data_IF_796274388552
#
_entry.id   IF_796274388552
#
_cell.length_a   1.000
_cell.length_b   1.000
_cell.length_c   1.000
_cell.angle_alpha   90.00
_cell.angle_beta   90.00
_cell.angle_gamma   90.00
#
_symmetry.space_group_name_H-M   'P 1'
#
loop_
_entity.id
_entity.type
_entity.pdbx_description
1 polymer ?
#
# COMPACT_ATOMS: atom_id res chain seq x y z
N UNK A 1 -6.21 16.51 18.54
CA UNK A 1 -6.09 14.83 19.21
C UNK A 1 -5.19 14.34 18.26
N UNK A 2 -5.34 14.49 16.77
CA UNK A 2 -5.21 14.13 15.91
C UNK A 2 -3.89 14.75 15.34
N UNK A 3 -3.60 15.99 14.98
CA UNK A 3 -2.91 16.73 14.77
C UNK A 3 -1.71 16.90 15.77
N UNK A 4 -0.48 16.71 14.75
CA UNK A 4 0.90 16.99 16.00
C UNK A 4 1.79 18.16 15.46
N UNK A 5 2.94 18.32 16.19
CA UNK A 5 3.84 18.94 15.79
C UNK A 5 4.76 17.77 15.00
N UNK A 6 4.35 16.83 14.50
CA UNK A 6 5.38 15.67 13.62
C UNK A 6 4.76 15.15 12.24
N UNK A 7 5.38 15.45 11.46
CA UNK A 7 4.68 15.35 9.71
C UNK A 7 3.64 13.82 10.07
N UNK A 8 2.69 14.21 9.73
CA UNK A 8 1.57 13.36 9.21
C UNK A 8 0.86 13.34 7.85
N UNK A 9 0.94 12.31 7.09
CA UNK A 9 0.13 12.13 5.98
C UNK A 9 -0.33 11.00 5.57
N UNK A 10 -0.84 10.75 4.70
CA UNK A 10 -1.44 10.00 3.70
C UNK A 10 -3.08 9.47 4.51
N UNK A 11 -3.62 10.12 4.88
CA UNK A 11 -4.95 9.14 5.88
C UNK A 11 -6.71 8.76 5.20
N UNK A 12 -6.47 7.33 5.72
CA UNK A 12 -7.35 6.77 4.83
C UNK A 12 -8.90 6.87 5.98
N UNK A 13 -9.94 6.74 5.40
CA UNK A 13 -11.27 6.96 6.33
C UNK A 13 -11.98 5.71 5.99
N UNK A 14 -12.53 5.04 7.22
CA UNK A 14 -13.69 3.65 7.35
C UNK A 14 -14.81 4.28 7.06
N UNK A 15 -16.06 3.44 7.13
CA UNK A 15 -17.25 3.26 7.26
C UNK A 15 -17.39 3.98 9.00
N UNK A 16 -16.92 3.47 10.07
CA UNK A 16 -16.80 3.84 11.02
C UNK A 16 -16.48 5.44 11.39
N UNK A 17 -15.62 6.02 10.46
CA UNK A 17 -14.91 7.10 10.60
C UNK A 17 -13.57 7.01 10.93
N UNK A 18 -13.46 5.70 11.67
CA UNK A 18 -11.93 5.71 12.46
C UNK A 18 -11.06 6.02 11.16
N UNK A 19 -10.06 6.75 11.08
CA UNK A 19 -9.09 7.27 10.07
C UNK A 19 -7.47 6.36 11.09
N UNK A 20 -7.00 6.09 9.17
CA UNK A 20 -5.93 5.46 9.60
C UNK A 20 -5.02 6.63 8.76
N UNK A 21 -3.24 6.76 9.37
CA UNK A 21 -2.45 7.66 8.36
C UNK A 21 -0.91 6.93 9.18
N UNK A 22 -0.21 7.83 8.27
CA UNK A 22 1.11 7.65 8.88
C UNK A 22 1.18 8.90 9.66
N UNK A 23 2.51 8.94 10.71
CA UNK A 23 2.71 9.64 11.32
C UNK A 23 4.32 9.26 11.88
N UNK A 24 5.12 10.58 12.19
CA UNK A 24 6.41 10.00 12.35
C UNK A 24 6.31 10.22 13.73
N UNK A 25 7.28 9.30 14.78
CA UNK A 25 6.79 8.20 15.74
C UNK A 25 8.02 9.60 16.70
N UNK A 26 7.88 10.65 17.76
CA UNK A 26 8.44 11.48 18.13
C UNK A 26 9.79 10.72 19.11
N UNK A 27 10.02 9.49 19.43
CA UNK A 27 11.31 8.99 20.15
C UNK A 27 12.25 8.24 19.12
N UNK A 28 11.37 8.11 18.31
CA UNK A 28 12.01 7.04 17.20
C UNK A 28 12.83 8.01 15.91
N UNK A 29 12.14 8.99 15.76
CA UNK A 29 11.79 10.00 14.29
C UNK A 29 11.65 9.16 13.17
N UNK A 30 11.37 7.71 13.29
CA UNK A 30 10.87 6.69 12.12
C UNK A 30 8.94 6.78 12.31
N UNK A 31 8.88 6.69 11.09
CA UNK A 31 7.48 6.85 10.79
C UNK A 31 6.60 5.42 10.65
N UNK A 32 5.32 5.41 11.44
CA UNK A 32 4.93 4.50 11.26
C UNK A 32 2.85 4.81 11.09
N UNK A 33 2.44 4.02 11.03
CA UNK A 33 1.13 3.51 10.72
C UNK A 33 0.46 4.05 11.94
N UNK A 34 -0.57 4.55 12.53
CA UNK A 34 -1.40 4.95 13.40
C UNK A 34 -2.81 5.04 13.28
N UNK A 35 -4.02 4.96 14.19
CA UNK A 35 -5.10 4.74 13.98
C UNK A 35 -5.84 5.43 15.12
N UNK A 36 -6.76 6.38 14.81
CA UNK A 36 -7.52 7.25 15.35
C UNK A 36 -9.18 7.47 15.30
N UNK A 37 -9.51 6.24 16.21
CA UNK A 37 -11.10 6.02 16.07
C UNK A 37 -12.09 7.43 16.58
N UNK A 38 -12.93 7.14 15.81
CA UNK A 38 -14.04 8.84 15.70
C UNK A 38 -15.06 8.13 16.86
N UNK A 39 -15.30 8.84 17.74
CA UNK A 39 -16.00 9.13 18.94
C UNK A 39 -17.22 10.41 19.53
N UNK A 40 -18.25 10.18 19.34
CA UNK A 40 -18.75 11.10 19.42
C UNK A 40 -18.67 12.69 18.41
N UNK A 41 -18.16 12.43 17.11
CA UNK A 41 -17.65 13.06 16.28
C UNK A 41 -16.40 13.82 16.30
N UNK A 42 -15.58 12.93 17.67
CA UNK A 42 -14.57 13.68 18.16
C UNK A 42 -13.25 12.85 17.72
N UNK A 43 -12.27 12.83 17.10
CA UNK A 43 -11.56 12.06 16.62
C UNK A 43 -10.48 11.51 18.05
N UNK A 44 -10.32 10.60 18.53
CA UNK A 44 -9.30 10.00 19.89
C UNK A 44 -7.93 10.14 19.85
N UNK A 45 -7.49 9.80 20.83
CA UNK A 45 -5.76 10.01 21.08
C UNK A 45 -5.20 8.92 19.96
N UNK A 46 -4.20 9.01 18.80
CA UNK A 46 -3.75 8.02 17.81
C UNK A 46 -3.00 7.17 18.80
N UNK A 47 -3.11 5.99 18.34
CA UNK A 47 -2.49 4.74 18.69
C UNK A 47 -2.06 4.10 17.42
N UNK A 48 -0.69 3.90 18.11
CA UNK A 48 0.17 3.25 17.03
C UNK A 48 -0.16 1.77 16.66
N UNK A 49 -0.36 1.16 15.69
CA UNK A 49 -0.77 -0.02 15.05
C UNK A 49 0.66 -1.47 15.63
N UNK A 50 0.42 -2.50 15.80
CA UNK A 50 1.23 -3.41 16.13
C UNK A 50 2.31 -3.78 14.76
N UNK A 51 3.75 -4.57 15.11
CA UNK A 51 4.11 -4.64 14.26
C UNK A 51 4.14 -5.16 12.99
N UNK A 52 2.90 -6.67 12.97
CA UNK A 52 2.54 -7.03 11.59
C UNK A 52 1.77 -5.95 10.79
N UNK A 53 1.53 -4.59 11.20
CA UNK A 53 1.01 -3.49 9.96
C UNK A 53 2.40 -2.70 9.62
N UNK A 54 2.85 -2.59 10.98
CA UNK A 54 4.54 -1.78 10.75
C UNK A 54 5.41 -2.54 10.03
N UNK A 55 5.34 -2.93 9.01
CA UNK A 55 6.87 -3.53 8.54
C UNK A 55 7.91 -2.99 7.82
N UNK A 56 8.71 -2.79 7.83
CA UNK A 56 10.03 -2.88 7.54
C UNK A 56 10.12 -1.09 7.21
N UNK A 57 11.03 -0.30 6.39
CA UNK A 57 11.49 0.95 6.90
C UNK A 57 10.47 1.91 6.03
N UNK A 58 9.52 0.90 4.77
CA UNK A 58 8.59 1.86 3.62
C UNK A 58 7.47 2.11 3.82
N UNK A 59 7.16 1.96 4.74
CA UNK A 59 5.21 1.57 5.47
C UNK A 59 4.77 2.78 5.08
N UNK A 60 4.67 3.18 4.33
CA UNK A 60 4.32 4.52 3.88
C UNK A 60 3.13 4.77 2.90
N UNK A 61 1.90 5.34 3.26
CA UNK A 61 0.47 5.48 2.03
C UNK A 61 -0.19 4.23 2.61
N UNK A 62 -0.50 3.84 3.50
CA UNK A 62 -1.28 2.70 3.98
C UNK A 62 -3.07 2.79 3.44
N UNK A 63 -3.25 1.45 2.74
CA UNK A 63 -5.00 1.63 2.64
C UNK A 63 -5.30 0.75 3.62
N UNK A 64 -6.71 1.17 4.06
CA UNK A 64 -7.38 0.33 5.64
C UNK A 64 -8.32 0.16 4.64
N UNK A 65 -9.02 -0.85 4.81
CA UNK A 65 -10.24 -1.63 4.18
C UNK A 65 -11.43 -0.86 4.56
N UNK A 66 -12.68 -0.32 4.04
CA UNK A 66 -13.79 0.49 4.49
C UNK A 66 -14.27 -0.52 6.02
N UNK A 67 -14.36 -1.54 6.04
CA UNK A 67 -14.73 -2.57 6.92
C UNK A 67 -13.94 -2.25 8.20
N UNK A 68 -12.56 -1.60 8.08
CA UNK A 68 -11.43 -1.97 9.03
C UNK A 68 -10.81 -4.04 9.21
N UNK A 69 -10.96 -4.71 8.34
CA UNK A 69 -11.20 -6.64 8.27
C UNK A 69 -9.99 -6.05 7.46
N UNK A 70 -8.87 -5.71 6.54
CA UNK A 70 -7.67 -5.98 6.34
C UNK A 70 -7.38 -4.15 6.04
N UNK A 71 -5.86 -4.55 5.63
CA UNK A 71 -5.01 -2.95 5.45
C UNK A 71 -4.25 -3.79 4.20
N UNK A 72 -3.68 -2.55 3.47
CA UNK A 72 -2.39 -2.99 2.05
C UNK A 72 -1.32 -1.83 3.42
N UNK A 73 -0.18 -2.78 3.41
CA UNK A 73 0.51 -1.63 3.41
C UNK A 73 2.09 -2.11 2.38
N UNK A 74 2.83 -0.98 1.94
CA UNK A 74 3.68 -0.78 1.26
C UNK A 74 4.73 -1.32 2.48
N UNK A 75 5.95 -2.17 1.41
CA UNK A 75 6.79 -2.52 2.56
C UNK A 75 7.61 -3.81 1.77
N UNK A 76 9.12 -3.80 2.79
CA UNK A 76 10.05 -4.69 1.87
C UNK A 76 10.43 -5.67 2.90
N UNK A 77 10.38 -6.58 2.25
CA UNK A 77 10.77 -7.59 3.53
C UNK A 77 11.66 -8.98 2.09
N UNK A 78 12.87 -9.13 2.92
CA UNK A 78 14.42 -9.50 1.94
C UNK A 78 13.72 -11.03 1.60
N UNK A 79 13.35 -11.75 2.30
CA UNK A 79 12.82 -13.23 2.00
C UNK A 79 11.72 -13.42 1.51
N UNK A 80 10.59 -12.23 1.20
CA UNK A 80 9.14 -12.38 0.59
C UNK A 80 9.08 -11.17 -0.47
N UNK A 81 10.17 -10.74 -0.74
CA UNK A 81 10.17 -9.75 -1.98
C UNK A 81 10.12 -9.78 -3.52
N UNK A 82 9.68 -9.23 -4.70
CA UNK A 82 9.70 -9.36 -5.83
C UNK A 82 11.17 -8.16 -6.37
N UNK A 83 11.71 -7.65 -5.27
CA UNK A 83 12.74 -7.15 -6.02
C UNK A 83 13.22 -5.36 -5.12
N UNK A 84 11.96 -4.76 -4.80
CA UNK A 84 11.64 -3.53 -4.72
C UNK A 84 10.78 -3.11 -3.43
N UNK A 85 10.04 -2.29 -3.04
CA UNK A 85 8.90 -2.23 -2.09
C UNK A 85 7.64 -2.71 -2.97
N UNK A 86 7.45 -3.59 -2.05
CA UNK A 86 6.12 -4.60 -2.45
C UNK A 86 4.37 -4.17 -1.91
N UNK A 87 3.54 -4.48 -2.13
CA UNK A 87 2.36 -4.46 -1.52
C UNK A 87 2.12 -5.67 -0.99
N UNK A 88 1.79 -5.24 0.83
CA UNK A 88 1.55 -6.41 1.51
C UNK A 88 0.36 -6.14 2.24
N UNK A 89 -0.10 -7.48 2.21
CA UNK A 89 -1.82 -7.41 3.01
C UNK A 89 -2.04 -8.21 4.73
N UNK A 90 -2.18 -7.47 5.26
CA UNK A 90 -2.73 -7.55 6.83
C UNK A 90 -4.19 -7.71 7.02
N UNK A 91 -4.25 -9.11 7.89
CA UNK A 91 -5.50 -9.27 8.13
C UNK A 91 -6.01 -8.73 9.49
N UNK A 92 -7.16 -8.37 10.13
CA UNK A 92 -7.63 -8.19 10.99
C UNK A 92 -8.78 -9.03 11.28
N UNK A 93 -8.74 -9.40 12.99
CA UNK A 93 -10.06 -9.97 13.46
C UNK A 93 -10.84 -9.34 13.73
N UNK A 94 -12.00 -10.09 14.75
CA UNK A 94 -12.85 -9.44 15.35
C UNK A 94 -12.39 -9.06 16.91
N UNK A 95 -11.13 -9.46 17.46
CA UNK A 95 -11.06 -9.20 18.59
C UNK A 95 -9.32 -8.35 18.27
N UNK A 96 -9.10 -7.31 17.34
CA UNK A 96 -8.97 -6.44 17.23
C UNK A 96 -6.67 -6.78 16.77
N UNK A 97 -6.88 -8.18 16.36
CA UNK A 97 -5.86 -8.70 16.23
C UNK A 97 -5.01 -8.76 14.79
N UNK A 98 -4.06 -8.24 14.42
CA UNK A 98 -3.65 -8.29 13.49
C UNK A 98 -2.84 -9.60 12.59
N UNK A 99 -2.72 -10.11 11.64
CA UNK A 99 -2.55 -11.26 10.51
C UNK A 99 -1.14 -10.85 10.41
N UNK A 100 -0.19 -11.83 11.06
CA UNK A 100 1.31 -11.77 10.01
C UNK A 100 0.93 -10.95 8.17
N UNK A 101 1.79 -10.18 7.85
CA UNK A 101 2.33 -9.69 6.53
C UNK A 101 1.98 -10.35 5.42
N UNK A 102 1.25 -10.86 4.71
CA UNK A 102 1.79 -10.93 3.13
C UNK A 102 1.78 -10.38 1.98
N UNK A 103 3.14 -11.08 1.17
CA UNK A 103 2.87 -10.41 0.30
C UNK A 103 1.49 -10.93 -0.88
N UNK A 104 1.49 -9.57 -1.38
CA UNK A 104 -0.07 -9.51 -2.30
C UNK A 104 0.20 -10.45 -3.72
N UNK A 105 1.24 -10.03 -4.40
CA UNK A 105 1.95 -10.65 -5.44
C UNK A 105 1.49 -10.45 -6.49
N UNK A 106 1.65 -11.27 -7.85
CA UNK A 106 0.81 -10.85 -8.88
C UNK A 106 -0.80 -10.53 -8.73
N UNK A 107 -1.49 -9.68 -9.10
CA UNK A 107 -1.48 -9.11 -10.22
C UNK A 107 -0.61 -7.36 -9.71
N UNK A 108 -0.36 -7.27 -8.61
CA UNK A 108 -0.49 -5.90 -7.57
C UNK A 108 1.00 -5.70 -7.65
N UNK A 109 1.92 -6.57 -7.28
CA UNK A 109 3.40 -6.69 -7.32
C UNK A 109 4.11 -7.36 -8.62
N UNK A 110 5.28 -6.63 -8.79
CA UNK A 110 5.86 -7.06 -9.95
C UNK A 110 7.32 -6.55 -9.64
N UNK A 111 8.14 -7.29 -10.48
CA UNK A 111 9.81 -7.57 -10.59
C UNK A 111 10.36 -6.26 -10.66
N UNK A 112 11.31 -6.12 -9.65
CA UNK A 112 12.38 -4.58 -9.58
C UNK A 112 11.67 -3.41 -9.41
N UNK A 113 9.81 -3.95 -8.93
CA UNK A 113 9.54 -2.16 -9.02
C UNK A 113 9.39 -2.27 -7.98
N UNK A 114 9.25 -0.16 -8.03
CA UNK A 114 8.30 0.32 -7.01
C UNK A 114 6.65 0.31 -6.67
N UNK A 115 6.24 0.40 -5.41
CA UNK A 115 4.92 0.00 -5.85
C UNK A 115 4.63 0.38 -3.74
N UNK A 116 3.99 2.34 -4.35
CA UNK A 116 4.24 3.04 -3.00
C UNK A 116 2.40 3.37 -2.69
N UNK A 117 1.70 3.19 -3.22
CA UNK A 117 0.32 3.70 -3.00
C UNK A 117 -0.68 2.85 -3.70
N UNK A 118 -1.76 2.19 -3.26
CA UNK A 118 -3.25 1.66 -3.46
C UNK A 118 -3.80 1.91 -2.88
N UNK A 119 -4.84 1.93 -3.61
CA UNK A 119 -6.61 1.90 -3.09
C UNK A 119 -7.16 0.72 -3.35
N UNK A 120 -8.71 0.46 -2.53
CA UNK A 120 -9.49 -0.09 -3.34
C UNK A 120 -11.13 0.41 -3.52
N UNK A 121 -11.60 0.43 -4.70
CA UNK A 121 -12.89 0.82 -4.51
C UNK A 121 -13.95 0.65 -3.61
N UNK A 122 -15.36 1.64 -3.64
CA UNK A 122 -15.61 1.69 -2.39
C UNK A 122 -16.58 0.51 -2.35
N UNK A 123 -17.00 -0.54 -4.00
CA UNK A 123 -17.79 -1.60 -3.96
C UNK A 123 -16.61 -2.54 -3.51
N UNK A 124 -15.42 -2.27 -3.62
CA UNK A 124 -14.51 -4.00 -2.86
C UNK A 124 -14.19 -4.68 -4.38
N UNK A 125 -14.46 -4.40 -5.32
CA UNK A 125 -14.11 -5.34 -6.56
C UNK A 125 -12.74 -4.88 -7.35
N UNK A 126 -12.77 -3.65 -6.98
CA UNK A 126 -10.94 -3.82 -7.98
C UNK A 126 -9.96 -2.20 -6.78
N UNK A 127 -9.11 -3.05 -6.92
CA UNK A 127 -8.13 -1.94 -6.50
C UNK A 127 -6.73 -1.47 -7.38
N UNK A 128 -7.05 -0.24 -7.22
CA UNK A 128 -6.05 0.55 -8.05
C UNK A 128 -4.27 0.94 -7.22
N UNK A 129 -3.67 0.82 -8.03
CA UNK A 129 -2.43 0.68 -7.44
C UNK A 129 -1.18 1.73 -8.30
N UNK A 130 -0.30 1.86 -7.82
CA UNK A 130 1.12 2.33 -8.55
C UNK A 130 2.14 1.54 -8.49
N UNK A 131 2.65 1.49 -9.53
CA UNK A 131 3.99 0.76 -10.11
C UNK A 131 4.27 1.41 -11.22
N UNK A 132 6.04 1.16 -11.68
CA UNK A 132 6.93 1.35 -12.49
C UNK A 132 7.11 0.70 -13.02
N UNK A 133 5.50 0.17 -14.21
CA UNK A 133 5.92 -1.16 -14.84
C UNK A 133 6.50 -0.79 -16.48
N UNK A 134 7.25 -1.66 -16.73
CA UNK A 134 7.95 -2.33 -18.26
C UNK A 134 7.76 -2.97 -18.67
N UNK A 135 6.80 -2.54 -19.93
CA UNK A 135 7.31 -3.83 -20.94
C UNK A 135 8.32 -4.09 -21.82
N UNK A 136 8.99 -4.99 -21.42
CA UNK A 136 10.49 -5.36 -22.33
C UNK A 136 10.66 -5.20 -23.68
N UNK A 137 8.85 -5.66 -24.32
CA UNK A 137 8.78 -5.69 -25.93
C UNK A 137 8.77 -4.80 -26.53
N UNK A 138 8.74 -3.54 -26.09
CA UNK A 138 8.65 -1.75 -26.69
C UNK A 138 9.56 -2.12 -27.88
N UNK A 139 9.19 -2.10 -28.95
CA UNK A 139 9.94 -2.03 -30.27
C UNK A 139 10.80 -0.60 -30.65
N UNK A 140 12.03 -0.89 -30.72
CA UNK A 140 13.07 0.68 -30.79
C UNK A 140 13.90 -0.20 -31.78
N UNK A 141 14.00 1.15 -32.37
CA UNK A 141 15.12 1.38 -33.37
C UNK A 141 16.59 0.53 -32.79
N UNK A 142 17.31 0.39 -34.01
CA UNK A 142 19.11 0.18 -33.20
C UNK A 142 19.81 0.82 -34.66
N UNK A 143 20.26 2.24 -34.26
CA UNK A 143 20.32 2.88 -32.72
C UNK A 143 19.37 3.44 -32.78
N UNK A 144 19.06 3.56 -31.33
CA UNK A 144 17.89 4.18 -30.75
C UNK A 144 17.84 5.51 -31.31
N UNK A 145 16.85 6.24 -31.98
CA UNK A 145 16.72 7.77 -32.27
C UNK A 145 15.81 8.18 -31.04
N UNK A 146 16.01 9.59 -31.19
CA UNK A 146 15.29 10.94 -30.15
C UNK A 146 13.89 10.56 -30.61
N UNK A 147 13.16 9.97 -31.71
CA UNK A 147 12.27 9.85 -31.90
C UNK A 147 11.29 9.09 -31.00
N UNK A 148 12.35 7.37 -31.09
CA UNK A 148 12.18 6.06 -30.41
C UNK A 148 11.63 6.44 -28.54
N UNK A 149 12.82 7.75 -28.14
CA UNK A 149 12.86 8.45 -26.72
C UNK A 149 11.39 8.59 -26.91
N UNK A 150 10.98 9.71 -27.53
CA UNK A 150 9.74 10.17 -27.62
C UNK A 150 8.24 9.45 -27.47
N UNK A 151 8.64 8.58 -28.55
CA UNK A 151 7.43 7.45 -27.91
C UNK A 151 7.43 6.72 -27.17
N UNK A 152 8.46 6.43 -26.52
CA UNK A 152 8.37 5.26 -25.44
C UNK A 152 8.21 5.94 -24.52
N UNK A 153 8.73 7.55 -24.32
CA UNK A 153 8.42 8.42 -22.93
C UNK A 153 6.60 8.86 -22.70
N UNK A 154 6.04 8.77 -24.07
CA UNK A 154 4.60 8.77 -23.83
C UNK A 154 3.92 7.68 -23.84
N UNK A 155 4.48 6.49 -23.79
CA UNK A 155 3.68 4.83 -23.67
C UNK A 155 3.52 4.34 -21.98
N UNK A 156 2.67 3.93 -21.68
CA UNK A 156 2.16 3.21 -20.98
C UNK A 156 3.30 2.13 -20.56
N UNK A 157 3.94 1.84 -19.39
CA UNK A 157 4.74 0.72 -19.17
C UNK A 157 6.07 1.09 -19.27
N UNK A 158 6.57 2.43 -19.37
CA UNK A 158 7.82 2.59 -20.08
C UNK A 158 8.97 2.64 -19.16
N UNK A 159 8.68 2.10 -17.88
CA UNK A 159 9.11 2.42 -16.52
C UNK A 159 9.45 3.50 -15.85
N UNK A 160 8.18 4.45 -15.98
CA UNK A 160 7.56 5.24 -15.30
C UNK A 160 6.76 5.25 -14.22
N UNK A 161 6.36 5.50 -13.41
CA UNK A 161 5.62 5.28 -12.78
C UNK A 161 4.10 5.73 -13.30
N UNK A 162 3.07 4.63 -13.68
CA UNK A 162 1.76 4.65 -13.55
C UNK A 162 0.37 3.88 -12.25
N UNK A 163 -0.35 4.50 -12.81
CA UNK A 163 -1.90 4.03 -12.14
C UNK A 163 -2.54 2.89 -12.98
N UNK A 164 -2.12 1.81 -12.36
CA UNK A 164 -2.83 0.18 -12.56
C UNK A 164 -4.34 0.15 -12.26
N UNK A 165 -4.77 -1.39 -12.39
CA UNK A 165 -5.81 -1.76 -11.96
C UNK A 165 -6.03 -2.96 -11.82
N UNK A 166 -6.71 -3.60 -10.44
CA UNK A 166 -6.87 -5.14 -11.17
C UNK A 166 -7.97 -5.81 -10.13
N UNK A 167 -8.98 -6.81 -10.54
CA UNK A 167 -9.96 -7.38 -9.73
C UNK A 167 -9.32 -7.66 -8.25
N UNK A 168 -10.11 -7.71 -6.77
CA UNK A 168 -9.70 -8.31 -5.78
C UNK A 168 -10.33 -9.48 -5.43
N UNK A 169 -10.58 -10.26 -6.20
CA UNK A 169 -10.73 -11.72 -5.80
C UNK A 169 -9.84 -12.37 -5.57
N UNK A 170 -8.64 -12.24 -5.45
CA UNK A 170 -7.35 -12.68 -5.11
C UNK A 170 -7.27 -12.50 -3.41
N UNK A 171 -7.78 -11.75 -2.65
CA UNK A 171 -7.48 -11.36 -1.54
C UNK A 171 -8.13 -12.43 -0.55
N UNK A 172 -9.13 -13.16 -1.19
CA UNK A 172 -10.07 -13.57 -0.45
C UNK A 172 -9.54 -14.93 -0.30
N UNK A 173 -8.43 -15.39 -0.99
CA UNK A 173 -7.54 -16.50 -0.63
C UNK A 173 -6.34 -16.17 -0.23
N UNK A 174 -6.12 -15.26 0.07
CA UNK A 174 -5.20 -14.51 1.31
C UNK A 174 -5.55 -14.35 2.07
N UNK A 175 -6.47 -14.54 2.77
CA UNK A 175 -7.71 -14.11 3.38
C UNK A 175 -8.07 -15.52 4.70
N UNK A 176 -7.75 -16.49 3.55
CA UNK A 176 -7.54 -17.90 3.96
C UNK A 176 -6.87 -18.76 4.52
N UNK A 177 -5.44 -17.85 4.12
CA UNK A 177 -4.18 -18.37 4.99
C UNK A 177 -3.26 -17.28 5.80
N UNK A 178 -4.53 -16.49 5.87
CA UNK A 178 -3.94 -15.66 7.24
C UNK A 178 -3.82 -16.24 8.66
N UNK A 179 -2.40 -15.82 9.38
CA UNK A 179 -2.00 -16.66 10.27
C UNK A 179 -2.22 -15.21 11.87
N UNK A 180 -2.77 -15.09 12.73
CA UNK A 180 -3.21 -14.11 13.49
C UNK A 180 -2.49 -14.18 14.70
#
# INVERSE_FOLDING_TARGET
PINTESDQYFPSVTKKGTMYFTSEDSITNEEFIYRSKLVDGVYQKQEKLPENVNIGLVRYNAYISSNEDYIIVPGYIKEDTYGGTDYYIVFRDENDNWSKPMNMGKPVSSKNRWEWSACVSPDGKYIFFMSDGLDENHEVSDPITMKDYEKLHNLPQNGLSDIYWAKTDFIKELRKRAEF
#
